data_IF_002110833919
#
_entry.id   IF_002110833919
#
_cell.length_a   1.000
_cell.length_b   1.000
_cell.length_c   1.000
_cell.angle_alpha   90.00
_cell.angle_beta   90.00
_cell.angle_gamma   90.00
#
_symmetry.space_group_name_H-M   'P 1'
#
loop_
_entity.id
_entity.type
_entity.pdbx_description
1 polymer ?
#
# COMPACT_ATOMS: atom_id res chain seq x y z
N UNK A 1 2.10 -21.97 -4.06
CA UNK A 1 2.75 -20.77 -4.47
C UNK A 1 3.19 -21.01 -5.17
N UNK A 2 2.76 -20.24 -6.62
CA UNK A 2 4.16 -20.44 -7.81
C UNK A 2 5.36 -18.99 -7.89
N UNK A 3 6.58 -19.16 -8.09
CA UNK A 3 7.35 -17.72 -8.06
C UNK A 3 7.36 -16.88 -8.35
N UNK A 4 6.59 -16.16 -7.96
CA UNK A 4 6.01 -14.28 -8.68
C UNK A 4 6.59 -13.73 -7.14
N UNK A 5 6.70 -12.13 -7.54
CA UNK A 5 6.28 -10.84 -7.35
C UNK A 5 5.28 -10.66 -6.79
N UNK A 6 5.00 -10.91 -5.12
CA UNK A 6 3.44 -10.79 -5.19
C UNK A 6 2.70 -9.13 -4.77
N UNK A 7 3.75 -8.53 -4.74
CA UNK A 7 3.85 -6.75 -4.21
C UNK A 7 5.07 -6.49 -4.52
N UNK A 8 5.44 -5.08 -4.58
CA UNK A 8 6.45 -4.12 -4.75
C UNK A 8 6.52 -3.13 -4.27
N UNK A 9 7.43 -2.47 -2.91
CA UNK A 9 7.44 -1.17 -2.23
C UNK A 9 7.94 -0.20 -2.43
N UNK A 10 8.18 0.67 -1.78
CA UNK A 10 9.30 2.10 -2.14
C UNK A 10 9.17 2.78 -0.49
N UNK A 11 10.14 3.09 0.01
CA UNK A 11 10.24 3.56 1.43
C UNK A 11 10.64 5.09 1.16
N UNK A 12 9.90 6.18 1.36
CA UNK A 12 10.44 7.29 1.04
C UNK A 12 10.89 7.79 2.66
N UNK A 13 12.05 7.97 2.73
CA UNK A 13 12.29 8.27 4.39
C UNK A 13 12.34 10.15 5.13
N UNK A 14 12.35 10.90 4.15
CA UNK A 14 12.84 11.98 3.75
C UNK A 14 11.00 12.69 4.05
N UNK A 15 10.16 12.45 3.73
CA UNK A 15 8.77 12.64 3.79
C UNK A 15 7.70 11.58 4.52
N UNK A 16 9.03 10.73 4.46
CA UNK A 16 7.84 9.74 5.56
C UNK A 16 6.93 9.29 5.17
N UNK A 17 7.14 8.62 4.10
CA UNK A 17 5.99 7.78 3.42
C UNK A 17 5.99 6.15 3.19
N UNK A 18 5.64 5.75 2.96
CA UNK A 18 5.06 4.05 2.28
C UNK A 18 4.31 3.75 1.51
N UNK A 19 4.97 3.18 0.39
CA UNK A 19 3.97 2.93 -0.70
C UNK A 19 4.05 1.82 -1.35
N UNK A 20 3.28 1.14 -1.88
CA UNK A 20 2.96 0.13 -2.53
C UNK A 20 1.97 -0.43 -3.52
N UNK A 21 2.15 -1.51 -4.41
CA UNK A 21 1.48 -1.96 -5.54
C UNK A 21 1.66 -3.32 -5.40
N UNK A 22 0.15 -4.42 -5.98
CA UNK A 22 -0.19 -5.84 -6.01
C UNK A 22 0.40 -6.57 -7.50
N UNK A 23 0.50 -7.74 -7.45
CA UNK A 23 0.53 -8.61 -8.41
C UNK A 23 -0.97 -8.45 -8.82
N UNK A 24 -2.06 -8.22 -8.40
CA UNK A 24 -3.59 -7.98 -8.82
C UNK A 24 -3.50 -6.37 -9.23
N UNK A 25 -3.29 -4.97 -8.54
CA UNK A 25 -3.68 -4.14 -8.24
C UNK A 25 -2.21 -3.61 -8.40
N UNK A 26 -2.14 -2.69 -10.01
CA UNK A 26 -0.81 -1.57 -10.07
C UNK A 26 -1.35 -0.32 -9.30
N UNK A 27 -2.57 0.26 -9.04
CA UNK A 27 -2.36 1.54 -8.68
C UNK A 27 -1.84 1.59 -6.87
N UNK A 28 -0.80 2.71 -7.22
CA UNK A 28 -0.10 2.94 -6.21
C UNK A 28 -0.85 2.84 -4.76
N UNK A 29 -0.73 2.55 -3.65
CA UNK A 29 -1.35 2.75 -2.67
C UNK A 29 -0.04 3.21 -1.48
N UNK A 30 -0.40 4.60 -0.61
CA UNK A 30 0.42 4.99 -0.32
C UNK A 30 -0.56 5.43 1.01
N UNK A 31 0.38 5.19 2.49
CA UNK A 31 0.99 5.41 4.01
C UNK A 31 1.23 6.43 4.65
N UNK A 32 1.13 6.91 4.88
CA UNK A 32 1.66 8.66 4.97
C UNK A 32 1.74 8.44 6.85
N UNK A 33 3.08 8.23 6.97
CA UNK A 33 3.19 7.46 8.44
C UNK A 33 3.07 9.27 9.69
N UNK A 34 3.08 10.36 8.83
CA UNK A 34 3.14 11.64 9.79
C UNK A 34 1.38 11.30 10.50
N UNK A 35 0.23 10.78 9.50
CA UNK A 35 -0.70 10.30 9.86
C UNK A 35 -1.14 9.83 11.21
N UNK A 36 -0.12 9.00 11.20
CA UNK A 36 -0.40 7.74 12.29
C UNK A 36 0.21 8.55 13.55
N UNK A 37 -0.52 8.76 14.65
CA UNK A 37 -0.07 9.10 16.32
C UNK A 37 0.20 7.83 17.30
N UNK A 38 1.88 7.62 16.63
CA UNK A 38 2.73 6.60 16.89
C UNK A 38 2.74 6.60 18.83
N UNK A 39 1.98 7.58 19.33
CA UNK A 39 2.21 7.94 20.92
C UNK A 39 1.39 7.32 21.62
N UNK A 40 0.30 7.08 21.05
CA UNK A 40 -1.17 6.95 21.74
C UNK A 40 -1.69 5.54 21.21
N UNK A 41 -0.79 4.64 20.44
CA UNK A 41 -1.04 3.44 19.85
C UNK A 41 -0.92 1.70 20.53
N UNK A 42 -0.26 2.71 22.12
CA UNK A 42 0.14 1.71 23.01
C UNK A 42 0.86 0.55 22.38
N UNK A 43 0.46 -1.31 22.63
CA UNK A 43 0.64 -2.12 22.31
C UNK A 43 0.58 -2.79 20.94
N UNK A 44 -1.03 -1.92 20.82
CA UNK A 44 -1.86 -2.27 19.60
C UNK A 44 -0.99 -2.39 18.11
N UNK A 45 -1.17 -3.50 17.20
CA UNK A 45 -0.69 -3.78 15.80
C UNK A 45 -2.11 -3.23 15.08
N UNK A 46 -1.84 -2.61 13.99
CA UNK A 46 -2.85 -1.97 12.96
C UNK A 46 -2.66 -3.14 11.71
N UNK A 47 -3.45 -3.58 11.56
CA UNK A 47 -3.66 -4.96 10.09
C UNK A 47 -4.15 -4.02 8.69
N UNK A 48 -3.62 -4.09 7.42
CA UNK A 48 -4.05 -3.59 6.03
C UNK A 48 -3.95 -4.48 5.50
N UNK A 49 -5.26 -5.02 5.09
CA UNK A 49 -5.29 -5.59 3.81
C UNK A 49 -4.54 -5.20 2.54
N UNK A 50 -3.81 -6.13 2.01
CA UNK A 50 -2.94 -5.09 0.75
C UNK A 50 -3.88 -4.55 -0.73
N UNK A 51 -4.85 -5.84 -0.70
CA UNK A 51 -6.09 -5.54 -1.65
C UNK A 51 -7.51 -6.01 -1.19
N UNK A 52 -8.23 -5.35 -0.94
CA UNK A 52 -9.33 -5.66 -0.46
C UNK A 52 -10.46 -6.42 -1.44
N UNK A 53 -10.17 -5.98 -2.73
CA UNK A 53 -10.94 -7.18 -3.78
C UNK A 53 -9.76 -6.98 -5.26
N UNK A 54 -9.15 -8.56 -5.31
CA UNK A 54 -8.41 -8.42 -6.12
C UNK A 54 -8.51 -8.34 -7.79
N UNK A 55 -8.47 -6.92 -7.97
CA UNK A 55 -9.12 -6.81 -9.33
C UNK A 55 -8.06 -5.59 -9.27
N UNK A 56 -7.93 -5.23 -10.74
CA UNK A 56 -6.72 -3.75 -11.18
C UNK A 56 -7.57 -2.96 -11.03
N UNK A 57 -7.49 -2.19 -10.92
CA UNK A 57 -7.56 -0.14 -11.29
C UNK A 57 -7.61 0.34 -12.49
N UNK A 58 -8.76 0.40 -13.15
CA UNK A 58 -8.02 0.52 -14.68
C UNK A 58 -9.47 2.07 -14.61
N UNK A 59 -8.75 3.24 -15.07
CA UNK A 59 -9.16 4.33 -15.71
C UNK A 59 -9.22 4.52 -17.17
N UNK A 60 -10.98 4.03 -17.44
CA UNK A 60 -11.03 4.38 -18.46
C UNK A 60 -10.80 5.80 -19.67
N UNK A 61 -9.70 5.88 -20.17
CA UNK A 61 -9.58 7.53 -20.98
C UNK A 61 -10.66 7.31 -22.22
N UNK A 62 -11.35 8.37 -22.60
CA UNK A 62 -11.72 8.96 -23.73
C UNK A 62 -11.91 10.04 -24.40
N UNK A 63 -11.38 9.98 -25.90
CA UNK A 63 -11.11 10.57 -26.68
C UNK A 63 -11.95 12.02 -26.97
#
# INVERSE_FOLDING_TARGET
LRSTTLWSTAANINDLQYSYHTQHNRRVRMIDLKEIDFSNMGDEIIYLELDENKEQDIEEIKL
#
